data_IF_780678292595
#
_entry.id   IF_780678292595
#
_cell.length_a   1.000
_cell.length_b   1.000
_cell.length_c   1.000
_cell.angle_alpha   90.00
_cell.angle_beta   90.00
_cell.angle_gamma   90.00
#
_symmetry.space_group_name_H-M   'P 1'
#
loop_
_entity.id
_entity.type
_entity.pdbx_description
1 polymer ?
#
# COMPACT_ATOMS: atom_id res chain seq x y z
N UNK A 1 17.46 -10.48 -0.38
CA UNK A 1 16.47 -9.54 0.23
C UNK A 1 15.62 -10.88 0.69
N UNK A 2 14.62 -10.49 1.50
CA UNK A 2 13.39 -11.27 1.60
C UNK A 2 12.24 -11.28 0.53
N UNK A 3 11.69 -11.88 -0.30
CA UNK A 3 11.06 -12.17 -1.54
C UNK A 3 9.81 -11.12 -0.56
N UNK A 4 9.09 -10.02 -1.38
CA UNK A 4 7.59 -9.65 -0.82
C UNK A 4 7.01 -9.47 -1.87
N UNK A 5 5.55 -9.32 -1.67
CA UNK A 5 4.27 -9.52 -2.61
C UNK A 5 4.51 -8.47 -3.79
N UNK A 6 5.04 -7.44 -3.80
CA UNK A 6 5.56 -6.63 -4.91
C UNK A 6 6.04 -7.34 -5.39
N UNK A 7 7.40 -7.63 -5.54
CA UNK A 7 8.30 -8.41 -6.56
C UNK A 7 7.61 -9.86 -6.92
N UNK A 8 7.24 -10.15 -6.63
CA UNK A 8 6.10 -11.25 -7.36
C UNK A 8 5.04 -11.06 -8.06
N UNK A 9 4.24 -9.83 -7.67
CA UNK A 9 3.34 -9.44 -8.69
C UNK A 9 3.17 -8.05 -9.34
N UNK A 10 4.35 -7.33 -9.46
CA UNK A 10 4.44 -5.94 -9.67
C UNK A 10 3.52 -4.98 -8.71
N UNK A 11 4.07 -3.82 -8.62
CA UNK A 11 3.32 -3.16 -7.68
C UNK A 11 1.73 -2.61 -8.39
N UNK A 12 1.70 -2.96 -9.37
CA UNK A 12 0.46 -2.63 -10.74
C UNK A 12 -0.71 -3.23 -10.51
N UNK A 13 -0.21 -4.54 -9.38
CA UNK A 13 -1.35 -5.15 -9.16
C UNK A 13 -2.06 -5.43 -7.82
N UNK A 14 -1.13 -4.58 -6.58
CA UNK A 14 -1.60 -3.96 -5.42
C UNK A 14 -2.34 -2.88 -5.12
N UNK A 15 -3.59 -3.16 -4.75
CA UNK A 15 -4.70 -1.91 -4.05
C UNK A 15 -4.76 -1.56 -2.69
N UNK A 16 -4.52 -0.81 -2.59
CA UNK A 16 -4.83 -0.08 -0.72
C UNK A 16 -6.74 0.21 -0.96
N UNK A 17 -6.99 -0.84 0.11
CA UNK A 17 -8.20 -1.29 0.74
C UNK A 17 -8.23 -0.70 2.37
N UNK A 18 -9.50 -0.33 2.78
CA UNK A 18 -9.48 0.26 4.02
C UNK A 18 -10.56 -1.01 4.87
N UNK A 19 -11.17 -1.45 4.31
CA UNK A 19 -12.40 -2.02 4.59
C UNK A 19 -13.40 -1.57 5.82
N UNK A 20 -12.91 -0.11 5.89
CA UNK A 20 -13.52 0.51 6.58
C UNK A 20 -15.48 0.88 6.86
N UNK A 21 -15.76 0.52 8.08
CA UNK A 21 -15.48 1.53 9.42
C UNK A 21 -14.84 0.22 10.51
N UNK A 22 -15.41 -1.02 10.09
CA UNK A 22 -14.04 -2.08 11.02
C UNK A 22 -12.85 -2.04 11.45
N UNK A 23 -12.60 -1.97 10.49
CA UNK A 23 -10.67 -2.17 11.06
C UNK A 23 -10.32 -0.54 11.81
N UNK A 24 -11.04 0.56 11.93
CA UNK A 24 -10.76 1.68 12.57
C UNK A 24 -10.92 1.42 13.84
N UNK A 25 -11.80 0.64 14.37
CA UNK A 25 -11.75 -0.04 16.04
C UNK A 25 -10.49 -0.59 16.28
N UNK A 26 -10.05 -1.04 15.64
CA UNK A 26 -8.13 -1.24 16.34
C UNK A 26 -7.31 -0.52 16.08
N UNK A 27 -7.11 0.08 14.71
CA UNK A 27 -6.15 0.98 14.51
C UNK A 27 -6.82 2.03 13.35
N UNK A 28 -6.57 3.25 14.08
CA UNK A 28 -7.19 4.27 13.25
C UNK A 28 -6.73 4.52 11.31
N UNK A 29 -7.54 4.52 10.79
CA UNK A 29 -6.64 4.93 9.57
C UNK A 29 -5.55 5.68 8.99
N UNK A 30 -5.46 6.79 10.25
CA UNK A 30 -4.59 7.92 9.97
C UNK A 30 -2.89 6.76 10.36
N UNK A 31 -3.07 5.83 10.86
CA UNK A 31 -1.79 4.70 11.22
C UNK A 31 -2.13 4.19 10.38
N UNK A 32 -3.17 3.56 10.04
CA UNK A 32 -2.78 2.70 8.15
C UNK A 32 -2.11 2.92 7.15
N UNK A 33 -2.15 4.32 6.87
CA UNK A 33 -1.75 4.96 6.02
C UNK A 33 -0.21 5.04 6.50
N UNK A 34 -0.02 5.59 7.57
CA UNK A 34 1.16 6.10 7.85
C UNK A 34 2.20 4.84 7.54
N UNK A 35 2.13 3.69 7.76
CA UNK A 35 2.74 2.60 7.38
C UNK A 35 2.83 2.62 5.89
N UNK A 36 2.07 2.62 4.85
CA UNK A 36 3.24 3.06 3.74
C UNK A 36 3.95 4.09 3.35
N UNK A 37 3.80 5.06 4.12
CA UNK A 37 4.60 6.41 3.85
C UNK A 37 5.82 6.41 4.48
N UNK A 38 5.84 6.03 5.86
CA UNK A 38 6.76 5.93 6.58
C UNK A 38 7.08 4.60 7.06
N UNK A 39 6.89 3.15 6.09
CA UNK A 39 7.31 1.69 6.62
C UNK A 39 8.29 1.83 7.44
N UNK A 40 8.09 1.41 8.37
CA UNK A 40 9.00 0.48 9.75
C UNK A 40 9.65 -0.39 9.50
N UNK A 41 10.51 -1.03 8.66
CA UNK A 41 11.01 -2.41 8.21
C UNK A 41 11.93 -2.42 7.56
N UNK A 42 12.87 -3.20 7.58
CA UNK A 42 14.19 -3.78 6.58
C UNK A 42 13.92 -4.02 5.08
N UNK A 43 12.54 -3.97 4.78
CA UNK A 43 12.45 -3.91 3.34
C UNK A 43 12.49 -2.00 2.61
N UNK A 44 13.18 -2.40 1.35
CA UNK A 44 13.57 -0.91 1.05
C UNK A 44 12.46 -0.73 0.00
N UNK A 45 11.20 -0.11 0.31
CA UNK A 45 10.05 0.40 -0.79
C UNK A 45 10.62 1.52 -1.77
N UNK A 46 10.92 1.47 -3.00
CA UNK A 46 11.19 2.95 -3.75
C UNK A 46 9.58 3.67 -3.59
N UNK A 47 10.03 4.69 -3.70
CA UNK A 47 9.12 6.15 -4.35
C UNK A 47 8.13 5.47 -4.92
N UNK A 48 8.49 5.13 -6.20
CA UNK A 48 7.52 4.77 -7.02
C UNK A 48 6.45 3.60 -6.27
N UNK A 49 7.05 2.15 -5.81
CA UNK A 49 5.75 1.52 -5.05
C UNK A 49 5.00 2.16 -4.17
N UNK A 50 5.63 2.79 -3.64
CA UNK A 50 4.78 3.94 -2.36
C UNK A 50 3.40 4.41 -3.25
N UNK A 51 3.94 4.63 -3.96
CA UNK A 51 2.96 5.67 -4.81
C UNK A 51 2.04 5.11 -5.93
N UNK A 52 2.00 3.84 -6.26
CA UNK A 52 1.68 2.36 -6.34
C UNK A 52 0.05 1.92 -5.50
N UNK A 53 1.07 1.63 -4.52
CA UNK A 53 -0.02 0.79 -3.47
C UNK A 53 -1.03 2.25 -3.21
N UNK A 54 -0.74 3.86 -2.51
CA UNK A 54 -1.30 4.59 -2.26
C UNK A 54 -2.15 5.57 -3.37
N UNK A 55 -2.82 4.41 -4.49
CA UNK A 55 -3.67 5.24 -5.90
C UNK A 55 -2.96 4.45 -6.85
N UNK A 56 -2.27 4.77 -7.25
CA UNK A 56 -1.77 5.30 -8.78
C UNK A 56 -2.18 3.94 -9.44
N UNK A 57 -2.40 2.76 -8.54
CA UNK A 57 -2.53 1.47 -8.97
C UNK A 57 -4.16 1.15 -9.68
N UNK A 58 -4.89 2.03 -8.71
CA UNK A 58 -6.26 2.00 -8.65
C UNK A 58 -6.38 2.89 -9.46
N UNK A 59 -6.21 4.13 -9.66
CA UNK A 59 -6.61 4.92 -10.69
C UNK A 59 -6.08 4.22 -12.03
N UNK A 60 -4.77 3.78 -12.47
CA UNK A 60 -4.74 2.65 -13.72
C UNK A 60 -6.10 1.53 -14.07
N UNK A 61 -6.82 0.89 -12.92
CA UNK A 61 -7.55 0.17 -12.72
C UNK A 61 -9.24 0.46 -13.33
N UNK A 62 -9.07 1.90 -12.74
CA UNK A 62 -10.28 2.08 -12.94
C UNK A 62 -10.83 3.35 -14.15
N UNK A 63 -9.79 3.53 -14.44
CA UNK A 63 -9.00 4.65 -15.44
C UNK A 63 -10.01 6.01 -15.20
N UNK A 64 -8.40 6.49 -14.19
CA UNK A 64 -8.87 7.68 -13.07
C UNK A 64 -7.72 8.47 -13.62
#
# INVERSE_FOLDING_TARGET
MAPNLIDDVGPEKILFATDAPYPNLMCPLKEWVKVFREPDTEINFTQQEKEMILGKSACKVLGL
#
